data_IF_317677535244
#
_entry.id   IF_317677535244
#
_cell.length_a   1.000
_cell.length_b   1.000
_cell.length_c   1.000
_cell.angle_alpha   90.00
_cell.angle_beta   90.00
_cell.angle_gamma   90.00
#
_symmetry.space_group_name_H-M   'P 1'
#
loop_
_entity.id
_entity.type
_entity.pdbx_description
1 polymer ?
#
# COMPACT_ATOMS: atom_id res chain seq x y z
N UNK A 1 -70.26 -21.63 -67.32
CA UNK A 1 -69.74 -20.40 -67.66
C UNK A 1 -69.79 -19.46 -67.09
N UNK A 2 -69.71 -18.79 -65.39
CA UNK A 2 -68.11 -18.36 -65.21
C UNK A 2 -67.02 -19.25 -64.52
N UNK A 3 -65.68 -18.54 -64.73
CA UNK A 3 -64.55 -19.21 -64.29
C UNK A 3 -64.24 -19.08 -62.86
N UNK A 4 -63.75 -20.00 -62.56
CA UNK A 4 -62.81 -20.43 -61.08
C UNK A 4 -61.50 -19.82 -61.00
N UNK A 5 -61.55 -18.63 -60.52
CA UNK A 5 -59.55 -18.61 -60.52
C UNK A 5 -59.31 -19.41 -58.75
N UNK A 6 -58.76 -20.13 -59.37
CA UNK A 6 -57.95 -20.30 -58.20
C UNK A 6 -56.56 -19.76 -57.88
N UNK A 7 -56.66 -18.83 -56.32
CA UNK A 7 -55.29 -18.76 -55.82
C UNK A 7 -54.24 -19.04 -55.73
N UNK A 8 -53.32 -19.43 -56.28
CA UNK A 8 -52.02 -19.97 -55.37
C UNK A 8 -51.47 -18.91 -54.77
N UNK A 9 -51.94 -19.82 -53.06
CA UNK A 9 -50.52 -18.90 -52.00
C UNK A 9 -48.85 -20.05 -52.54
N UNK A 10 -47.83 -18.84 -53.10
CA UNK A 10 -46.50 -19.35 -53.07
C UNK A 10 -46.34 -18.97 -51.60
N UNK A 11 -46.02 -19.69 -50.80
CA UNK A 11 -44.98 -19.78 -49.26
C UNK A 11 -43.57 -19.80 -49.76
N UNK A 12 -43.24 -18.43 -49.73
CA UNK A 12 -41.85 -18.29 -50.10
C UNK A 12 -41.21 -18.66 -48.32
N UNK A 13 -40.08 -19.80 -48.24
CA UNK A 13 -40.02 -20.53 -47.05
C UNK A 13 -38.33 -19.54 -47.59
N UNK A 14 -38.21 -18.20 -46.47
CA UNK A 14 -37.07 -17.72 -46.60
C UNK A 14 -36.28 -18.56 -45.70
N UNK A 15 -34.89 -19.12 -46.28
CA UNK A 15 -33.88 -19.49 -45.73
C UNK A 15 -32.99 -18.28 -45.30
N UNK A 16 -32.84 -18.88 -43.75
CA UNK A 16 -32.32 -17.82 -42.63
C UNK A 16 -30.87 -18.28 -43.11
N UNK A 17 -30.12 -17.47 -43.06
CA UNK A 17 -28.71 -17.66 -43.58
C UNK A 17 -27.92 -18.39 -41.80
N UNK A 18 -27.76 -19.65 -42.26
CA UNK A 18 -26.81 -19.83 -40.69
C UNK A 18 -25.90 -18.80 -40.75
N UNK A 19 -25.26 -18.48 -39.37
CA UNK A 19 -24.13 -18.39 -38.94
C UNK A 19 -23.31 -19.14 -39.31
N UNK A 20 -21.72 -18.47 -39.78
CA UNK A 20 -20.75 -19.47 -39.20
C UNK A 20 -20.50 -20.43 -37.82
N UNK A 21 -20.33 -21.39 -37.98
CA UNK A 21 -20.08 -21.99 -36.52
C UNK A 21 -19.17 -21.68 -35.96
N UNK A 22 -18.44 -20.39 -36.25
CA UNK A 22 -17.25 -19.95 -35.43
C UNK A 22 -18.07 -19.01 -34.39
N UNK A 23 -19.20 -18.33 -34.95
CA UNK A 23 -20.02 -17.60 -34.40
C UNK A 23 -20.53 -18.06 -33.24
N UNK A 24 -20.86 -19.62 -33.13
CA UNK A 24 -21.38 -20.27 -31.74
C UNK A 24 -20.52 -21.11 -31.30
N UNK A 25 -19.03 -21.40 -31.36
CA UNK A 25 -18.31 -21.75 -30.42
C UNK A 25 -17.45 -20.92 -29.34
N UNK A 26 -17.42 -21.19 -27.94
CA UNK A 26 -17.58 -20.22 -26.60
C UNK A 26 -15.79 -19.96 -26.98
N UNK A 27 -15.20 -18.83 -26.07
CA UNK A 27 -14.61 -17.94 -25.86
C UNK A 27 -13.49 -19.02 -25.50
N UNK A 28 -13.53 -19.73 -24.63
CA UNK A 28 -12.68 -21.01 -24.36
C UNK A 28 -12.30 -22.06 -25.53
N UNK A 29 -13.47 -22.53 -26.51
CA UNK A 29 -13.12 -23.18 -27.45
C UNK A 29 -12.71 -22.97 -28.34
N UNK A 30 -12.84 -21.15 -28.95
CA UNK A 30 -12.08 -20.51 -29.77
C UNK A 30 -10.21 -20.42 -29.37
N UNK A 31 -10.06 -20.42 -27.90
CA UNK A 31 -8.62 -20.43 -27.71
C UNK A 31 -8.07 -21.38 -27.44
N UNK A 32 -8.36 -22.50 -27.07
CA UNK A 32 -8.39 -24.14 -27.43
C UNK A 32 -7.52 -24.21 -28.76
N UNK A 33 -8.91 -24.21 -29.57
CA UNK A 33 -8.31 -24.28 -31.11
C UNK A 33 -7.45 -23.61 -32.25
N UNK A 34 -7.04 -22.52 -30.93
CA UNK A 34 -6.04 -21.67 -31.89
C UNK A 34 -4.34 -22.67 -31.57
N UNK A 35 -4.06 -22.58 -32.92
CA UNK A 35 -2.26 -22.81 -33.03
C UNK A 35 -1.95 -22.28 -31.97
N UNK A 36 -0.43 -23.20 -31.27
CA UNK A 36 0.31 -22.43 -30.81
C UNK A 36 1.21 -21.08 -31.11
N UNK A 37 1.39 -19.97 -30.11
CA UNK A 37 2.00 -18.44 -30.28
C UNK A 37 0.75 -17.36 -29.71
N UNK A 38 0.46 -16.37 -29.79
CA UNK A 38 -0.11 -15.40 -29.50
C UNK A 38 -1.92 -15.23 -29.63
N UNK A 39 -2.82 -15.72 -28.93
CA UNK A 39 -3.46 -15.38 -29.19
C UNK A 39 -4.36 -14.23 -28.51
N UNK A 40 -4.56 -13.01 -29.07
CA UNK A 40 -5.29 -11.90 -28.76
C UNK A 40 -6.75 -11.47 -28.88
N UNK A 41 -7.20 -10.91 -27.81
CA UNK A 41 -8.64 -10.34 -27.79
C UNK A 41 -8.91 -8.84 -27.26
N UNK A 42 -10.09 -8.27 -27.03
CA UNK A 42 -10.30 -6.82 -26.58
C UNK A 42 -11.89 -6.83 -26.18
N UNK A 43 -12.27 -6.46 -25.29
CA UNK A 43 -13.53 -6.42 -24.89
C UNK A 43 -13.43 -4.87 -24.40
N UNK A 44 -15.14 -4.46 -23.93
CA UNK A 44 -15.11 -3.14 -23.34
C UNK A 44 -14.43 -2.95 -21.61
N UNK A 45 -14.00 -2.01 -21.18
CA UNK A 45 -13.23 -1.64 -19.83
C UNK A 45 -14.03 -1.32 -19.18
N UNK A 46 -14.14 -1.61 -18.07
CA UNK A 46 -15.14 -0.96 -16.59
C UNK A 46 -14.96 0.88 -16.80
N UNK A 47 -15.71 1.69 -16.51
CA UNK A 47 -15.89 3.05 -16.57
C UNK A 47 -14.63 2.95 -15.37
N UNK A 48 -13.98 3.98 -15.90
CA UNK A 48 -12.85 4.37 -14.57
C UNK A 48 -11.54 3.78 -15.16
N UNK A 49 -11.71 2.71 -15.38
CA UNK A 49 -10.39 1.90 -15.96
C UNK A 49 -9.50 2.98 -17.56
N UNK A 50 -8.24 2.35 -17.33
CA UNK A 50 -6.96 3.60 -18.04
C UNK A 50 -6.02 2.84 -17.90
N UNK A 51 -5.50 2.92 -18.97
CA UNK A 51 -3.67 2.51 -19.49
C UNK A 51 -2.64 3.40 -19.83
N UNK A 52 -1.45 3.13 -19.83
CA UNK A 52 -0.32 3.29 -21.06
C UNK A 52 0.39 2.59 -21.12
N UNK A 53 1.53 2.88 -21.27
CA UNK A 53 2.43 2.04 -21.42
C UNK A 53 3.11 1.36 -21.08
N UNK A 54 2.91 0.66 -20.60
CA UNK A 54 2.85 -0.48 -19.03
C UNK A 54 2.42 -0.26 -17.71
N UNK A 55 1.00 0.36 -17.92
CA UNK A 55 0.62 0.64 -17.05
C UNK A 55 -1.12 0.47 -17.20
N UNK A 56 -2.00 -0.56 -16.02
CA UNK A 56 -3.15 0.09 -16.39
C UNK A 56 -4.10 0.44 -14.67
N UNK A 57 -4.51 0.80 -14.56
CA UNK A 57 -5.17 1.82 -13.23
C UNK A 57 -6.64 1.98 -13.45
N UNK A 58 -7.02 1.29 -12.43
CA UNK A 58 -8.74 1.57 -11.94
C UNK A 58 -9.21 1.93 -10.53
N UNK A 59 -9.53 3.00 -10.59
CA UNK A 59 -9.69 3.57 -8.98
C UNK A 59 -8.63 3.95 -8.54
N UNK A 60 -8.65 3.39 -7.17
CA UNK A 60 -6.95 3.29 -6.26
C UNK A 60 -6.22 1.78 -7.10
N UNK A 61 -6.46 1.36 -7.51
CA UNK A 61 -5.60 0.17 -8.46
C UNK A 61 -4.64 0.68 -9.05
N UNK A 62 -3.31 0.39 -9.14
CA UNK A 62 -2.27 0.80 -9.82
C UNK A 62 -1.44 -0.26 -10.26
N UNK A 63 -0.95 -0.42 -11.86
CA UNK A 63 -0.63 -1.48 -12.06
C UNK A 63 0.93 -1.44 -13.07
N UNK A 64 1.75 -0.90 -12.48
CA UNK A 64 2.84 -1.20 -13.44
C UNK A 64 3.89 -2.42 -13.85
N UNK A 65 4.92 -2.65 -14.65
CA UNK A 65 5.67 -4.03 -14.69
C UNK A 65 6.13 -4.36 -13.74
N UNK A 66 6.87 -3.23 -12.75
CA UNK A 66 7.47 -4.14 -11.23
C UNK A 66 6.77 -3.92 -10.22
N UNK A 67 5.65 -3.56 -10.23
CA UNK A 67 4.65 -3.05 -8.69
C UNK A 67 3.07 -3.09 -9.22
N UNK A 68 2.48 -3.29 -8.11
CA UNK A 68 1.32 -3.23 -7.76
C UNK A 68 0.93 -2.45 -6.59
N UNK A 69 -0.60 -1.15 -6.88
CA UNK A 69 -0.72 -0.51 -5.68
C UNK A 69 -2.02 -0.14 -5.42
N UNK A 70 -2.64 -0.31 -4.34
CA UNK A 70 -4.16 -0.33 -3.70
C UNK A 70 -4.33 1.05 -3.14
N UNK A 71 -3.43 2.04 -3.31
CA UNK A 71 -3.82 3.32 -2.70
C UNK A 71 -4.22 4.27 -3.72
N UNK A 72 -4.54 5.56 -3.09
CA UNK A 72 -4.21 6.94 -3.78
C UNK A 72 -2.98 7.00 -4.62
N UNK A 73 -3.11 7.44 -6.36
CA UNK A 73 -1.91 7.94 -7.16
C UNK A 73 -2.54 9.47 -7.76
N UNK A 74 -1.14 9.83 -8.00
CA UNK A 74 -1.69 10.77 -8.74
C UNK A 74 -0.31 11.26 -9.88
N UNK A 75 -0.41 12.13 -11.11
CA UNK A 75 0.57 12.33 -12.24
C UNK A 75 1.00 11.07 -12.78
N UNK A 76 0.12 9.97 -13.20
CA UNK A 76 0.27 8.87 -14.10
C UNK A 76 -0.39 9.39 -14.87
N UNK A 77 0.03 9.38 -16.49
CA UNK A 77 -0.56 9.24 -17.53
C UNK A 77 -1.40 8.10 -18.15
N UNK A 78 -2.75 8.39 -17.62
CA UNK A 78 -3.47 7.11 -17.68
C UNK A 78 -4.67 7.39 -18.77
N UNK A 79 -4.67 6.51 -20.08
CA UNK A 79 -5.86 7.01 -20.79
C UNK A 79 -6.95 6.28 -20.67
N UNK A 80 -8.27 6.14 -21.18
CA UNK A 80 -9.12 5.43 -20.88
C UNK A 80 -8.93 4.55 -22.40
N UNK A 81 -9.56 2.88 -22.12
CA UNK A 81 -9.71 2.52 -23.74
C UNK A 81 -10.14 1.00 -23.65
N UNK A 82 -10.26 0.23 -24.51
CA UNK A 82 -10.62 -1.60 -24.11
C UNK A 82 -9.49 -2.11 -23.20
N UNK A 83 -10.14 -2.98 -22.38
CA UNK A 83 -9.32 -4.04 -22.41
C UNK A 83 -8.85 -4.78 -23.25
N UNK A 84 -7.60 -5.12 -23.62
CA UNK A 84 -6.34 -5.98 -24.47
C UNK A 84 -5.90 -6.74 -24.17
N UNK A 85 -5.62 -7.84 -23.88
CA UNK A 85 -5.66 -9.06 -23.38
C UNK A 85 -4.87 -9.73 -24.64
N UNK A 86 -3.11 -10.23 -24.17
CA UNK A 86 -2.49 -10.83 -24.98
C UNK A 86 -2.67 -12.19 -24.32
N UNK A 87 -3.11 -13.98 -24.88
CA UNK A 87 -2.29 -15.15 -24.23
C UNK A 87 -1.16 -15.42 -25.03
N UNK A 88 -0.60 -16.01 -24.21
CA UNK A 88 0.46 -16.78 -25.17
C UNK A 88 0.67 -18.47 -24.82
N UNK A 89 0.25 -18.86 -25.87
CA UNK A 89 -0.59 -20.34 -26.28
C UNK A 89 0.44 -21.38 -26.66
N UNK A 90 0.44 -22.39 -25.50
CA UNK A 90 1.79 -23.73 -25.97
C UNK A 90 1.40 -24.49 -25.62
N UNK A 91 1.43 -25.55 -26.70
CA UNK A 91 0.79 -27.52 -26.25
C UNK A 91 -0.98 -27.07 -26.40
N UNK A 92 -1.63 -26.55 -26.90
CA UNK A 92 -3.18 -25.38 -27.07
C UNK A 92 -3.06 -25.12 -25.18
N UNK A 93 -2.36 -24.67 -24.70
CA UNK A 93 -3.15 -24.14 -23.54
C UNK A 93 -2.49 -22.79 -23.06
N UNK A 94 -2.83 -22.32 -22.38
CA UNK A 94 -2.41 -20.71 -22.11
C UNK A 94 -1.44 -20.70 -21.16
N UNK A 95 -0.37 -20.02 -21.34
CA UNK A 95 0.76 -19.92 -20.60
C UNK A 95 1.15 -19.18 -19.91
N UNK A 96 0.79 -17.88 -20.34
CA UNK A 96 1.04 -16.73 -19.78
C UNK A 96 0.14 -15.00 -20.19
N UNK A 97 -0.81 -14.26 -19.68
CA UNK A 97 -1.60 -13.58 -20.13
C UNK A 97 -0.56 -12.00 -19.41
N UNK A 98 -1.26 -11.04 -20.32
CA UNK A 98 -0.54 -9.72 -20.09
C UNK A 98 -2.12 -9.23 -20.74
N UNK A 99 -2.40 -8.32 -19.66
CA UNK A 99 -3.87 -7.39 -19.79
C UNK A 99 -3.08 -5.81 -19.55
N UNK A 100 -3.76 -4.35 -20.64
CA UNK A 100 -3.29 -3.74 -21.29
C UNK A 100 -4.93 -2.97 -21.21
N UNK A 101 -4.68 -1.46 -21.04
CA UNK A 101 -5.73 -1.18 -21.74
C UNK A 101 -5.85 0.28 -22.99
N UNK A 102 -5.89 -0.04 -23.93
CA UNK A 102 -5.83 1.20 -24.86
C UNK A 102 -4.41 0.57 -25.77
N UNK A 103 -3.61 1.74 -26.13
CA UNK A 103 -2.51 1.20 -26.77
C UNK A 103 -2.56 0.87 -28.09
N UNK A 104 -1.13 0.36 -28.13
CA UNK A 104 -0.65 -0.77 -29.65
C UNK A 104 -0.19 -2.09 -29.19
N UNK A 105 -0.77 -2.54 -29.59
CA UNK A 105 -0.34 -4.68 -29.21
C UNK A 105 0.71 -4.73 -29.19
N UNK A 106 1.37 -5.26 -28.40
CA UNK A 106 2.71 -5.51 -28.16
C UNK A 106 2.91 -6.26 -28.85
N UNK A 107 4.18 -6.59 -29.66
CA UNK A 107 5.42 -7.25 -30.55
C UNK A 107 4.73 -8.48 -30.59
N UNK A 108 4.47 -9.16 -31.29
CA UNK A 108 4.38 -10.48 -30.67
C UNK A 108 5.38 -11.54 -31.70
N UNK A 109 5.98 -12.69 -30.97
CA UNK A 109 6.30 -13.45 -31.71
C UNK A 109 5.91 -14.72 -32.36
N UNK A 110 6.13 -14.75 -33.57
CA UNK A 110 4.71 -15.94 -33.76
C UNK A 110 4.19 -15.69 -34.49
N UNK A 111 3.14 -17.03 -34.96
CA UNK A 111 1.59 -16.74 -34.91
C UNK A 111 1.05 -16.15 -34.03
N UNK A 112 0.15 -15.44 -34.70
CA UNK A 112 -0.91 -14.35 -34.10
C UNK A 112 -2.35 -14.66 -34.95
N UNK A 113 -3.05 -15.06 -33.54
CA UNK A 113 -4.35 -15.40 -33.66
C UNK A 113 -5.13 -14.05 -33.00
N UNK A 114 -6.12 -13.65 -33.60
CA UNK A 114 -6.47 -11.98 -33.23
C UNK A 114 -8.53 -12.88 -33.19
N UNK A 115 -8.86 -13.12 -31.96
CA UNK A 115 -9.92 -12.93 -31.37
C UNK A 115 -10.47 -11.64 -31.87
N UNK A 116 -10.38 -10.63 -32.19
CA UNK A 116 -11.48 -9.44 -32.37
C UNK A 116 -11.85 -8.96 -31.01
N UNK A 117 -12.88 -8.50 -31.57
CA UNK A 117 -14.00 -8.12 -29.94
C UNK A 117 -14.69 -9.05 -29.30
N UNK A 118 -14.49 -9.51 -28.15
CA UNK A 118 -15.43 -10.35 -27.40
C UNK A 118 -16.41 -9.91 -26.29
N UNK A 119 -17.49 -10.59 -25.81
CA UNK A 119 -18.28 -9.93 -24.59
C UNK A 119 -17.54 -10.00 -23.64
N UNK A 120 -17.66 -8.53 -22.56
CA UNK A 120 -17.10 -8.31 -21.49
C UNK A 120 -17.51 -9.45 -20.24
N UNK A 121 -18.24 -9.98 -20.27
CA UNK A 121 -18.63 -11.28 -19.56
C UNK A 121 -18.40 -12.57 -19.66
N UNK A 122 -17.60 -12.98 -21.06
CA UNK A 122 -17.62 -14.01 -21.86
C UNK A 122 -16.09 -14.38 -21.49
N UNK A 123 -15.15 -12.58 -21.26
CA UNK A 123 -14.04 -12.65 -21.15
C UNK A 123 -13.70 -12.98 -19.56
N UNK A 124 -14.75 -12.11 -18.87
CA UNK A 124 -14.18 -12.46 -17.15
C UNK A 124 -14.57 -13.74 -16.82
N UNK A 125 -15.75 -14.71 -17.31
CA UNK A 125 -16.01 -16.18 -16.71
C UNK A 125 -14.92 -17.02 -16.98
N UNK A 126 -14.35 -16.79 -18.44
CA UNK A 126 -13.35 -17.76 -18.99
C UNK A 126 -11.82 -17.18 -18.12
N UNK A 127 -11.40 -16.06 -18.07
CA UNK A 127 -9.99 -15.44 -16.98
C UNK A 127 -10.31 -16.42 -15.51
N UNK A 128 -11.48 -16.49 -14.86
CA UNK A 128 -11.78 -16.67 -13.73
C UNK A 128 -11.69 -18.65 -14.01
N UNK A 129 -12.38 -18.72 -14.67
CA UNK A 129 -11.93 -20.49 -15.22
C UNK A 129 -10.34 -20.76 -14.73
N UNK A 130 -9.61 -20.21 -15.50
CA UNK A 130 -8.65 -20.14 -15.96
C UNK A 130 -7.06 -19.94 -14.97
N UNK A 131 -7.60 -18.92 -13.55
CA UNK A 131 -6.86 -18.74 -12.63
C UNK A 131 -5.48 -20.07 -12.14
N UNK A 132 -6.06 -21.05 -12.21
CA UNK A 132 -5.36 -22.14 -11.60
C UNK A 132 -4.50 -22.41 -12.04
N UNK A 133 -4.55 -22.40 -13.89
CA UNK A 133 -3.42 -22.66 -14.67
C UNK A 133 -2.90 -21.64 -14.89
N UNK A 134 -3.20 -20.44 -15.06
CA UNK A 134 -2.19 -19.41 -15.06
C UNK A 134 -1.63 -19.00 -13.98
N UNK A 135 -1.41 -19.41 -12.74
CA UNK A 135 -1.14 -19.66 -11.40
C UNK A 135 0.41 -20.22 -11.79
N UNK A 136 0.37 -21.59 -12.10
CA UNK A 136 1.56 -22.64 -12.28
C UNK A 136 2.46 -22.27 -13.65
N UNK A 137 2.22 -21.02 -14.03
CA UNK A 137 3.03 -20.46 -15.17
C UNK A 137 3.55 -19.75 -15.06
N UNK A 138 4.11 -18.49 -14.13
CA UNK A 138 5.30 -18.03 -13.08
C UNK A 138 5.34 -16.51 -13.49
N UNK A 139 4.36 -15.80 -13.85
CA UNK A 139 3.69 -14.27 -13.47
C UNK A 139 3.07 -14.27 -11.93
N UNK A 140 3.83 -13.63 -11.26
CA UNK A 140 2.98 -13.22 -9.75
C UNK A 140 1.70 -12.36 -10.09
N UNK A 141 0.64 -12.55 -10.02
CA UNK A 141 0.05 -11.53 -9.41
C UNK A 141 -0.67 -10.58 -10.45
N UNK A 142 -1.42 -11.31 -11.64
CA UNK A 142 -2.08 -9.94 -12.33
C UNK A 142 -3.11 -11.37 -12.67
N UNK A 143 -3.30 -12.57 -12.87
CA UNK A 143 -4.44 -14.03 -13.44
C UNK A 143 -5.57 -12.96 -12.80
N UNK A 144 -5.53 -11.82 -12.70
CA UNK A 144 -7.39 -11.84 -12.18
C UNK A 144 -7.55 -10.17 -12.69
N UNK A 145 -6.51 -9.39 -13.52
CA UNK A 145 -6.35 -8.23 -13.89
C UNK A 145 -7.79 -8.21 -15.43
N UNK A 146 -7.45 -9.17 -16.33
CA UNK A 146 -8.53 -9.76 -17.33
C UNK A 146 -9.97 -9.36 -16.90
N UNK A 147 -10.25 -10.27 -15.74
CA UNK A 147 -11.63 -10.69 -15.17
C UNK A 147 -12.04 -9.13 -14.63
N UNK A 148 -11.43 -8.68 -13.89
CA UNK A 148 -11.78 -7.38 -13.13
C UNK A 148 -12.36 -6.37 -13.94
N UNK A 149 -11.39 -5.64 -14.70
CA UNK A 149 -11.93 -5.29 -15.90
C UNK A 149 -12.73 -4.93 -16.67
N UNK A 150 -13.62 -6.27 -17.10
CA UNK A 150 -14.37 -6.16 -17.86
C UNK A 150 -15.56 -5.32 -17.70
N UNK A 151 -16.22 -4.76 -18.13
CA UNK A 151 -17.26 -3.64 -17.86
C UNK A 151 -18.41 -4.25 -17.13
N UNK A 152 -19.55 -4.85 -17.79
CA UNK A 152 -20.48 -5.41 -17.35
C UNK A 152 -20.46 -6.73 -16.60
N UNK A 153 -18.75 -7.54 -15.93
CA UNK A 153 -19.04 -8.42 -15.48
C UNK A 153 -19.30 -8.37 -14.10
N UNK A 154 -20.26 -9.42 -13.39
CA UNK A 154 -20.22 -9.54 -12.07
C UNK A 154 -19.35 -10.89 -11.66
N UNK A 155 -17.61 -10.19 -10.94
CA UNK A 155 -16.93 -10.88 -10.72
C UNK A 155 -16.67 -11.07 -8.83
N UNK A 156 -17.48 -10.20 -7.88
CA UNK A 156 -17.75 -9.89 -6.65
C UNK A 156 -17.66 -11.74 -6.31
N UNK A 157 -18.49 -12.43 -5.87
CA UNK A 157 -19.31 -13.80 -5.68
C UNK A 157 -17.81 -14.48 -6.35
N UNK A 158 -17.17 -14.61 -7.32
CA UNK A 158 -15.97 -15.75 -7.62
C UNK A 158 -15.10 -14.90 -7.58
N UNK A 159 -14.59 -14.45 -6.93
CA UNK A 159 -13.03 -13.20 -5.93
C UNK A 159 -13.45 -13.89 -4.33
N UNK A 160 -14.41 -13.82 -3.93
CA UNK A 160 -14.91 -14.30 -3.08
C UNK A 160 -14.67 -15.63 -2.32
N UNK A 161 -15.12 -16.71 -3.93
CA UNK A 161 -15.07 -18.16 -4.12
C UNK A 161 -13.59 -18.11 -3.89
N UNK A 162 -12.55 -17.80 -4.75
CA UNK A 162 -11.43 -17.70 -4.87
C UNK A 162 -10.33 -17.50 -3.96
N UNK A 163 -11.02 -16.24 -2.87
CA UNK A 163 -10.08 -15.79 -1.54
C UNK A 163 -10.37 -16.63 -0.59
N UNK A 164 -11.47 -17.84 -0.62
CA UNK A 164 -11.83 -19.06 0.00
C UNK A 164 -11.06 -20.14 -0.19
N UNK A 165 -11.09 -20.77 -1.24
CA UNK A 165 -10.26 -21.94 -1.72
C UNK A 165 -8.71 -21.65 -1.67
N UNK A 166 -8.91 -22.39 -0.87
CA UNK A 166 -7.11 -23.10 -0.46
C UNK A 166 -6.08 -23.99 -1.12
N UNK A 167 -6.67 -24.31 -2.50
CA UNK A 167 -5.88 -24.35 -3.05
C UNK A 167 -5.42 -23.45 -4.41
N UNK A 168 -5.72 -21.92 -4.25
CA UNK A 168 -5.36 -20.82 -4.33
C UNK A 168 -3.74 -20.63 -3.95
N UNK A 169 -3.03 -20.00 -4.90
CA UNK A 169 -1.91 -19.24 -3.75
C UNK A 169 -2.07 -17.91 -2.98
N UNK A 170 -1.72 -18.25 -2.05
CA UNK A 170 -1.54 -16.81 -0.99
C UNK A 170 -1.89 -15.30 -1.48
N UNK A 171 -1.41 -15.36 -2.53
CA UNK A 171 -1.59 -14.01 -3.41
C UNK A 171 -2.50 -13.60 -4.22
N UNK A 172 -3.32 -14.38 -4.75
CA UNK A 172 -4.23 -14.57 -5.88
C UNK A 172 -5.54 -14.48 -4.51
N UNK A 173 -5.43 -15.25 -3.34
CA UNK A 173 -6.45 -14.60 -2.34
C UNK A 173 -6.60 -13.48 -2.11
N UNK A 174 -5.32 -13.16 -1.28
CA UNK A 174 -4.91 -11.35 -1.11
C UNK A 174 -5.85 -10.54 -2.02
N UNK A 175 -5.18 -10.88 -3.45
CA UNK A 175 -5.59 -10.08 -4.66
C UNK A 175 -6.97 -10.06 -4.47
N UNK A 176 -7.51 -11.52 -4.53
CA UNK A 176 -9.30 -11.29 -4.58
C UNK A 176 -10.09 -10.41 -3.75
N UNK A 177 -9.33 -10.54 -2.87
CA UNK A 177 -10.09 -9.38 -1.41
C UNK A 177 -9.63 -8.17 -1.67
N UNK A 178 -8.93 -8.03 -2.03
CA UNK A 178 -8.29 -6.36 -2.50
C UNK A 178 -9.03 -5.82 -3.84
N UNK A 179 -9.82 -6.49 -4.59
CA UNK A 179 -10.67 -6.47 -5.84
C UNK A 179 -12.06 -6.41 -5.19
N UNK A 180 -12.35 -7.17 -4.00
CA UNK A 180 -13.23 -6.97 -3.31
C UNK A 180 -13.49 -6.23 -3.19
N UNK A 181 -12.58 -5.20 -2.09
CA UNK A 181 -12.85 -3.59 -1.60
C UNK A 181 -13.13 -2.83 -2.53
N UNK A 182 -12.32 -2.89 -3.94
CA UNK A 182 -12.69 -1.89 -5.00
C UNK A 182 -13.27 -2.31 -5.82
N UNK A 183 -14.74 -3.32 -6.08
CA UNK A 183 -15.54 -3.74 -6.45
C UNK A 183 -17.17 -3.89 -5.80
N UNK A 184 -17.08 -4.16 -4.59
CA UNK A 184 -17.87 -4.59 -3.51
C UNK A 184 -18.26 -3.23 -3.13
N UNK A 185 -19.83 -3.37 -2.59
CA UNK A 185 -20.86 -2.48 -2.39
C UNK A 185 -21.03 -3.30 -0.48
N UNK A 186 -21.90 -2.48 0.04
CA UNK A 186 -22.31 -3.03 1.16
C UNK A 186 -22.55 -4.21 1.95
N UNK A 187 -22.73 -5.39 0.42
CA UNK A 187 -23.44 -6.59 0.87
C UNK A 187 -21.96 -7.52 1.18
N UNK A 188 -20.51 -7.04 0.53
CA UNK A 188 -19.59 -7.68 0.97
C UNK A 188 -18.96 -7.75 2.23
N UNK A 189 -19.48 -6.81 3.20
CA UNK A 189 -18.93 -6.32 4.78
C UNK A 189 -19.10 -7.72 5.06
N UNK A 190 -19.92 -8.58 5.20
CA UNK A 190 -20.03 -9.49 6.48
C UNK A 190 -18.85 -10.83 5.49
N UNK A 191 -18.55 -10.51 4.48
CA UNK A 191 -17.58 -11.99 4.20
C UNK A 191 -16.35 -11.27 4.55
N UNK A 192 -16.03 -10.22 4.22
CA UNK A 192 -14.86 -9.66 4.88
C UNK A 192 -14.70 -9.45 6.30
N UNK A 193 -15.52 -9.23 6.74
CA UNK A 193 -15.36 -9.65 8.25
C UNK A 193 -15.00 -10.83 9.26
N UNK A 194 -15.49 -11.80 8.12
CA UNK A 194 -15.29 -13.14 8.48
C UNK A 194 -13.70 -13.50 8.39
N UNK A 195 -13.30 -12.86 7.15
CA UNK A 195 -12.08 -13.20 6.89
C UNK A 195 -10.84 -12.55 7.75
N UNK A 196 -11.66 -11.22 8.16
CA UNK A 196 -10.63 -10.42 9.08
C UNK A 196 -10.42 -11.27 10.32
N UNK A 197 -11.48 -12.15 11.02
CA UNK A 197 -11.40 -12.93 12.37
C UNK A 197 -11.04 -14.22 11.95
N UNK A 198 -10.90 -14.28 10.83
CA UNK A 198 -10.49 -15.79 10.95
C UNK A 198 -8.90 -16.34 10.47
N UNK A 199 -8.33 -14.81 10.61
CA UNK A 199 -6.56 -14.80 10.36
C UNK A 199 -6.03 -14.44 11.99
N UNK A 200 -7.17 -14.60 12.50
CA UNK A 200 -6.47 -14.44 13.75
C UNK A 200 -5.41 -15.36 14.42
N UNK A 201 -5.20 -16.64 13.76
CA UNK A 201 -4.32 -17.70 13.99
C UNK A 201 -2.76 -17.97 13.04
N UNK A 202 -2.86 -16.76 12.15
CA UNK A 202 -1.46 -16.80 11.49
C UNK A 202 -0.36 -15.93 12.10
N UNK A 203 -0.07 -16.01 13.48
CA UNK A 203 1.16 -15.66 14.40
C UNK A 203 0.41 -14.22 15.03
N UNK A 204 -0.37 -15.09 16.19
CA UNK A 204 0.00 -13.76 17.54
C UNK A 204 1.35 -13.51 17.44
N UNK A 205 1.83 -12.44 17.47
CA UNK A 205 3.14 -12.03 17.87
C UNK A 205 3.42 -12.77 18.95
N UNK A 206 4.84 -13.10 18.97
CA UNK A 206 5.33 -13.67 20.13
C UNK A 206 5.58 -12.31 20.97
N UNK A 207 5.75 -12.42 22.57
CA UNK A 207 6.32 -11.32 22.64
C UNK A 207 8.29 -11.08 22.52
N UNK A 208 8.67 -11.99 22.25
CA UNK A 208 10.05 -11.99 21.06
C UNK A 208 9.86 -11.97 19.85
N UNK A 209 8.59 -11.43 19.23
CA UNK A 209 8.99 -11.11 17.75
C UNK A 209 9.18 -9.44 17.63
N UNK A 210 10.08 -9.13 17.49
CA UNK A 210 10.18 -7.47 17.09
C UNK A 210 9.42 -7.17 16.28
N UNK A 211 8.83 -5.83 16.26
CA UNK A 211 7.99 -5.01 15.63
C UNK A 211 7.90 -5.14 14.39
N UNK A 212 8.88 -4.86 13.73
CA UNK A 212 9.17 -4.97 12.23
C UNK A 212 8.87 -6.55 11.50
N UNK A 213 8.95 -7.63 12.17
CA UNK A 213 8.40 -9.17 11.90
C UNK A 213 7.18 -9.34 11.53
N UNK A 214 6.21 -8.48 12.79
CA UNK A 214 5.10 -8.65 13.05
C UNK A 214 4.36 -7.68 11.97
N UNK A 215 4.73 -6.47 11.68
CA UNK A 215 4.25 -5.69 10.49
C UNK A 215 4.37 -6.15 9.47
N UNK A 216 5.63 -7.06 8.90
CA UNK A 216 5.72 -7.63 8.08
C UNK A 216 4.79 -8.71 7.63
N UNK A 217 4.53 -9.47 8.58
CA UNK A 217 4.01 -10.58 8.91
C UNK A 217 2.06 -10.22 8.62
N UNK A 218 1.46 -9.39 9.19
CA UNK A 218 0.27 -8.42 8.99
C UNK A 218 0.49 -7.67 7.57
N UNK A 219 0.80 -7.36 7.11
CA UNK A 219 1.04 -7.00 6.25
C UNK A 219 0.91 -7.88 4.74
N UNK A 220 0.93 -9.16 5.04
CA UNK A 220 0.70 -10.17 4.04
C UNK A 220 -0.50 -11.29 3.76
N UNK A 221 -1.09 -11.26 5.57
CA UNK A 221 -2.08 -12.10 5.61
C UNK A 221 -3.77 -11.86 5.25
N UNK A 222 -4.70 -13.13 4.97
CA UNK A 222 -5.61 -12.78 4.16
C UNK A 222 -6.78 -11.84 5.40
N UNK A 223 -6.84 -11.70 6.73
CA UNK A 223 -7.22 -10.63 7.91
C UNK A 223 -7.20 -9.20 6.78
N UNK A 224 -5.14 -9.43 7.42
CA UNK A 224 -5.13 -7.73 6.66
C UNK A 224 -5.56 -7.69 5.11
N UNK A 225 -5.68 -8.26 4.42
CA UNK A 225 -6.49 -7.89 3.35
C UNK A 225 -7.74 -7.17 2.98
N UNK A 226 -8.51 -7.92 3.93
CA UNK A 226 -9.92 -8.27 4.25
C UNK A 226 -10.21 -6.54 5.06
N UNK A 227 -9.29 -6.56 5.94
CA UNK A 227 -9.39 -5.15 6.89
C UNK A 227 -8.87 -4.00 5.59
N UNK A 228 -7.99 -3.68 4.77
CA UNK A 228 -7.31 -3.07 3.82
C UNK A 228 -8.90 -2.80 3.01
N UNK A 229 -9.60 -3.96 2.42
CA UNK A 229 -10.94 -3.96 1.50
C UNK A 229 -11.76 -3.48 1.95
N UNK A 230 -12.01 -3.58 3.67
CA UNK A 230 -13.32 -2.83 4.21
C UNK A 230 -12.46 -1.16 4.35
N UNK A 231 -12.14 -0.98 4.43
CA UNK A 231 -11.04 0.90 4.51
C UNK A 231 -11.21 1.23 2.72
N UNK A 232 -11.29 0.90 1.63
CA UNK A 232 -11.59 1.06 0.80
C UNK A 232 -13.00 0.87 -0.11
N UNK A 233 -13.63 -0.13 0.49
CA UNK A 233 -15.17 0.53 -0.17
C UNK A 233 -15.44 1.90 -0.12
N UNK A 234 -16.36 2.20 -0.93
CA UNK A 234 -16.65 3.55 -1.23
C UNK A 234 -18.00 3.87 -0.34
N UNK A 235 -17.62 5.03 -0.10
CA UNK A 235 -18.64 6.01 0.71
C UNK A 235 -18.58 5.49 2.74
N UNK A 236 -17.24 4.93 2.73
CA UNK A 236 -16.97 4.28 3.84
C UNK A 236 -17.72 3.39 4.77
N UNK A 237 -18.30 2.23 3.58
CA UNK A 237 -19.64 1.47 4.24
C UNK A 237 -18.90 0.35 5.53
N UNK A 238 -17.18 -0.34 4.67
CA UNK A 238 -16.49 -0.23 5.47
C UNK A 238 -16.06 -0.16 7.39
N UNK A 239 -16.16 1.14 6.85
CA UNK A 239 -15.62 1.60 8.48
C UNK A 239 -16.17 1.46 9.94
N UNK A 240 -17.68 1.14 9.91
CA UNK A 240 -18.26 0.95 11.43
C UNK A 240 -18.11 -0.63 11.27
N UNK A 241 -17.31 -1.39 10.72
CA UNK A 241 -16.88 -3.00 10.85
C UNK A 241 -15.71 -2.64 11.04
N UNK A 242 -14.70 -2.07 10.43
CA UNK A 242 -13.19 -1.97 11.10
C UNK A 242 -13.45 -1.19 12.49
N UNK A 243 -14.46 -0.40 12.74
CA UNK A 243 -14.36 -0.45 14.12
C UNK A 243 -14.54 -1.14 15.20
N UNK A 244 -15.53 -1.97 14.92
CA UNK A 244 -15.91 -3.19 15.70
C UNK A 244 -14.89 -3.87 15.70
N UNK A 245 -13.70 -4.22 14.43
CA UNK A 245 -13.58 -4.74 14.80
C UNK A 245 -11.70 -4.31 15.79
N UNK A 246 -11.55 -3.18 15.33
CA UNK A 246 -10.77 -2.99 15.96
C UNK A 246 -11.02 -2.57 17.71
N UNK A 247 -12.39 -3.02 18.13
CA UNK A 247 -12.32 -3.10 19.31
C UNK A 247 -12.72 -4.82 20.06
N UNK A 248 -13.36 -5.42 19.23
CA UNK A 248 -13.70 -6.61 19.70
C UNK A 248 -12.95 -7.79 19.20
N UNK A 249 -11.84 -7.32 18.18
CA UNK A 249 -11.23 -8.67 17.54
C UNK A 249 -10.08 -8.88 18.33
N UNK A 250 -9.06 -10.21 18.16
CA UNK A 250 -7.95 -10.13 19.08
C UNK A 250 -6.70 -9.52 19.18
N UNK A 251 -5.95 -9.36 19.45
CA UNK A 251 -4.91 -8.03 19.72
C UNK A 251 -4.61 -7.50 17.82
N UNK A 252 -3.89 -9.02 17.13
CA UNK A 252 -3.51 -8.89 15.75
C UNK A 252 -4.69 -8.21 14.81
N UNK A 253 -5.93 -8.77 15.39
CA UNK A 253 -7.60 -8.00 14.27
C UNK A 253 -6.89 -6.68 14.72
N UNK A 254 -6.94 -6.02 16.05
CA UNK A 254 -7.16 -4.90 16.75
C UNK A 254 -6.25 -3.91 16.05
N UNK A 255 -4.75 -4.34 16.29
CA UNK A 255 -3.58 -3.69 15.83
C UNK A 255 -4.02 -3.65 14.09
N UNK A 256 -4.10 -4.36 13.54
CA UNK A 256 -4.42 -4.01 12.18
C UNK A 256 -5.55 -3.22 11.65
N UNK A 257 -6.74 -3.05 12.42
CA UNK A 257 -7.85 -2.35 12.17
C UNK A 257 -7.03 -1.20 12.67
N UNK A 258 -6.50 -0.97 13.85
CA UNK A 258 -6.32 0.62 13.56
C UNK A 258 -5.53 1.61 12.84
N UNK A 259 -4.52 0.34 12.48
CA UNK A 259 -3.99 0.63 11.23
C UNK A 259 -4.84 1.34 9.68
N UNK A 260 -5.68 0.32 9.42
CA UNK A 260 -6.81 0.84 8.32
C UNK A 260 -7.55 1.58 8.64
N UNK A 261 -7.57 2.03 9.72
CA UNK A 261 -8.93 2.93 10.05
C UNK A 261 -7.84 4.12 9.73
N UNK A 262 -6.79 4.38 10.27
CA UNK A 262 -5.88 5.74 9.62
C UNK A 262 -6.06 6.25 8.64
N UNK A 263 -5.73 4.86 7.59
CA UNK A 263 -5.98 4.84 5.93
C UNK A 263 -7.48 6.02 5.54
N UNK A 264 -8.48 5.19 6.32
CA UNK A 264 -9.42 5.36 5.71
C UNK A 264 -9.86 6.98 5.44
N UNK A 265 -9.37 8.19 6.26
CA UNK A 265 -10.05 8.97 6.70
C UNK A 265 -10.99 9.32 6.80
N UNK A 266 -11.80 8.68 7.24
CA UNK A 266 -13.18 8.70 7.90
C UNK A 266 -13.22 9.29 9.18
N UNK A 267 -13.85 10.56 9.40
CA UNK A 267 -13.45 11.69 10.79
C UNK A 267 -14.46 10.51 11.91
N UNK A 268 -15.11 9.38 12.00
CA UNK A 268 -15.40 8.21 12.68
C UNK A 268 -14.30 7.21 13.05
N UNK A 269 -13.02 7.13 12.28
CA UNK A 269 -12.13 6.39 12.17
C UNK A 269 -11.09 7.31 13.22
N UNK A 270 -11.11 8.48 12.99
CA UNK A 270 -10.29 9.15 13.43
C UNK A 270 -10.58 9.18 14.96
N UNK A 271 -11.80 9.43 15.12
CA UNK A 271 -12.89 9.67 16.32
C UNK A 271 -12.14 8.51 17.66
N UNK A 272 -12.26 7.10 16.50
CA UNK A 272 -11.98 6.10 17.45
C UNK A 272 -10.59 6.25 17.96
N UNK A 273 -9.82 6.49 16.55
CA UNK A 273 -8.29 5.96 16.99
C UNK A 273 -7.76 7.21 18.43
N UNK A 274 -8.17 8.40 18.10
CA UNK A 274 -8.37 8.57 19.82
C UNK A 274 -9.01 8.09 21.12
N UNK A 275 -9.72 7.49 21.01
CA UNK A 275 -10.57 6.31 21.87
C UNK A 275 -9.67 5.36 22.37
N UNK A 276 -8.77 4.68 21.30
CA UNK A 276 -7.83 3.77 21.08
C UNK A 276 -6.59 4.44 22.34
N UNK A 277 -6.36 5.21 22.13
CA UNK A 277 -4.80 6.25 22.33
C UNK A 277 -4.81 6.32 23.94
N UNK A 278 -6.11 7.19 24.87
CA UNK A 278 -6.79 7.22 25.74
C UNK A 278 -7.43 6.10 26.26
N UNK A 279 -6.97 5.21 25.90
CA UNK A 279 -7.95 3.54 26.88
C UNK A 279 -6.69 2.82 27.50
N UNK A 280 -6.57 3.42 28.53
CA UNK A 280 -5.37 2.72 29.39
C UNK A 280 -5.38 1.42 29.51
N UNK A 281 -6.22 0.59 29.44
CA UNK A 281 -6.82 -1.14 29.21
C UNK A 281 -6.45 -1.86 28.20
N UNK A 282 -6.29 -1.28 27.09
CA UNK A 282 -5.96 -1.48 25.60
C UNK A 282 -4.39 -1.87 25.57
N UNK A 283 -3.99 -2.76 24.74
CA UNK A 283 -2.68 -3.44 24.55
C UNK A 283 -1.62 -2.12 24.01
N UNK A 284 -0.57 -1.96 25.01
CA UNK A 284 0.17 -0.92 24.66
C UNK A 284 0.45 -0.96 22.81
N UNK A 285 0.38 -2.20 22.18
CA UNK A 285 1.08 -2.09 20.78
C UNK A 285 -0.34 -1.36 19.59
N UNK A 286 -0.92 -1.67 20.55
CA UNK A 286 -2.38 -1.22 19.44
C UNK A 286 -2.35 0.23 19.80
N UNK A 287 -2.27 0.80 20.92
CA UNK A 287 -2.13 2.34 21.24
C UNK A 287 -0.87 2.55 20.75
N UNK A 288 0.13 1.94 20.39
CA UNK A 288 1.36 2.48 19.71
C UNK A 288 0.25 2.56 17.69
N UNK A 289 0.22 1.72 18.06
CA UNK A 289 -0.01 1.86 16.49
C UNK A 289 -1.15 2.66 15.83
N UNK A 290 -2.21 2.81 17.14
CA UNK A 290 -3.38 4.13 16.70
C UNK A 290 -2.72 4.85 16.18
N UNK A 291 -1.33 5.87 17.41
CA UNK A 291 -0.56 6.73 17.15
C UNK A 291 0.21 7.18 15.53
N UNK A 292 0.75 6.02 15.87
CA UNK A 292 0.95 5.59 14.30
C UNK A 292 0.92 5.75 12.97
N UNK A 293 -0.35 5.38 13.28
CA UNK A 293 -2.03 5.81 12.12
C UNK A 293 -2.46 7.21 11.93
N UNK A 294 -2.29 7.56 13.02
CA UNK A 294 -2.80 9.44 13.08
C UNK A 294 -1.96 10.04 12.44
N UNK A 295 -0.64 10.19 12.81
CA UNK A 295 0.91 10.47 12.46
C UNK A 295 0.78 10.36 10.92
N UNK A 296 1.02 9.07 10.41
CA UNK A 296 1.31 8.41 8.96
C UNK A 296 0.08 8.30 8.18
N UNK A 297 -0.91 8.48 8.45
CA UNK A 297 -2.11 8.40 7.88
C UNK A 297 -2.24 9.02 6.48
N UNK A 298 -2.47 8.40 5.56
CA UNK A 298 -3.08 9.51 4.09
C UNK A 298 -3.62 10.67 4.50
N UNK A 299 -4.22 11.05 5.35
CA UNK A 299 -5.30 12.33 6.23
C UNK A 299 -4.51 12.94 7.20
N UNK A 300 -3.40 12.61 7.54
CA UNK A 300 -2.61 13.28 8.63
C UNK A 300 -2.98 14.57 8.64
N UNK A 301 -3.64 15.57 9.75
CA UNK A 301 -3.57 16.98 9.49
C UNK A 301 -3.01 17.53 10.55
N UNK A 302 -2.74 18.59 10.71
CA UNK A 302 -2.09 19.35 11.75
C UNK A 302 -3.22 19.42 13.32
N UNK A 303 -4.33 19.58 12.93
CA UNK A 303 -5.14 18.86 14.26
C UNK A 303 -4.78 17.42 14.78
N UNK A 304 -4.55 16.53 14.03
CA UNK A 304 -4.32 15.35 14.56
C UNK A 304 -2.80 15.69 15.13
N UNK A 305 -2.09 16.11 14.85
CA UNK A 305 -0.71 16.55 15.05
C UNK A 305 -1.02 17.69 17.05
N UNK A 306 -1.61 18.78 16.71
CA UNK A 306 -2.15 18.96 18.23
C UNK A 306 -2.73 17.99 18.53
N UNK A 307 -3.29 17.65 18.87
CA UNK A 307 -4.07 16.16 19.68
C UNK A 307 -2.89 15.11 20.49
N UNK A 308 -2.05 14.86 19.55
CA UNK A 308 -1.19 14.10 19.89
C UNK A 308 0.23 14.75 21.10
N UNK A 309 0.51 16.28 20.65
CA UNK A 309 1.33 16.65 21.30
C UNK A 309 0.24 17.29 22.87
N UNK A 310 -1.14 17.31 22.69
CA UNK A 310 -2.25 17.29 23.94
C UNK A 310 -2.42 16.32 24.82
N UNK A 311 -1.98 14.89 24.42
CA UNK A 311 -2.46 13.82 24.86
C UNK A 311 -0.65 12.85 25.79
N UNK A 312 0.76 13.27 25.12
CA UNK A 312 1.82 13.35 25.26
C UNK A 312 1.71 13.12 26.87
N UNK A 313 1.89 14.17 27.55
CA UNK A 313 1.99 14.52 29.08
C UNK A 313 0.95 13.26 29.42
N UNK A 314 -0.10 12.44 29.22
CA UNK A 314 -0.53 11.53 29.60
C UNK A 314 -0.18 10.40 29.68
N UNK A 315 0.37 10.19 28.85
CA UNK A 315 0.93 8.52 28.27
C UNK A 315 1.69 7.95 29.32
N UNK A 316 1.56 6.73 29.96
CA UNK A 316 2.14 6.62 30.96
C UNK A 316 3.37 6.02 30.80
N UNK A 317 3.64 5.33 29.06
CA UNK A 317 4.78 4.38 28.76
C UNK A 317 5.49 5.76 27.92
N UNK A 318 6.70 5.34 28.38
CA UNK A 318 7.58 5.42 27.28
C UNK A 318 7.95 5.16 25.86
N UNK A 319 7.23 4.39 25.90
CA UNK A 319 7.36 3.42 24.77
C UNK A 319 6.18 3.93 23.64
N UNK A 320 4.88 4.77 23.99
CA UNK A 320 3.94 5.53 23.72
C UNK A 320 4.64 6.76 23.58
N UNK A 321 5.61 7.76 24.76
CA UNK A 321 5.68 8.74 24.18
C UNK A 321 6.61 8.77 22.79
N UNK A 322 7.38 7.73 22.49
CA UNK A 322 8.62 7.53 21.57
C UNK A 322 7.71 7.52 20.56
N UNK A 323 6.66 6.94 20.52
CA UNK A 323 5.44 6.76 19.44
C UNK A 323 5.13 8.07 18.47
N UNK A 324 4.96 9.13 19.53
CA UNK A 324 3.94 10.06 19.65
C UNK A 324 5.62 11.05 18.98
N UNK A 325 6.73 11.00 19.43
CA UNK A 325 7.85 12.14 19.29
C UNK A 325 8.36 11.25 17.83
N UNK A 326 8.09 9.71 16.89
CA UNK A 326 8.76 9.89 16.04
C UNK A 326 7.52 10.34 15.07
N UNK A 327 5.98 10.28 15.31
CA UNK A 327 5.05 11.20 14.41
C UNK A 327 5.53 12.79 14.18
N UNK A 328 5.90 13.23 15.13
CA UNK A 328 6.16 14.27 14.97
C UNK A 328 6.87 14.99 14.01
N UNK A 329 7.66 13.74 13.45
CA UNK A 329 9.03 13.93 12.26
C UNK A 329 7.67 14.38 10.74
N UNK A 330 6.74 13.66 10.69
CA UNK A 330 5.66 13.98 9.91
C UNK A 330 5.29 15.75 9.75
N UNK A 331 5.50 16.13 11.21
CA UNK A 331 4.63 17.32 11.14
C UNK A 331 5.35 18.55 10.51
N UNK A 332 5.01 18.71 9.63
CA UNK A 332 5.91 20.07 8.89
C UNK A 332 5.68 21.62 9.77
N UNK A 333 4.76 21.42 10.18
CA UNK A 333 4.35 22.92 10.13
C UNK A 333 4.85 23.56 11.81
N UNK A 334 5.22 22.13 12.98
CA UNK A 334 5.76 22.71 14.13
C UNK A 334 6.34 21.65 14.44
N UNK A 335 6.49 20.38 14.36
CA UNK A 335 7.13 18.96 14.86
C UNK A 335 8.22 19.29 15.29
N UNK A 336 9.28 19.97 14.42
CA UNK A 336 10.48 20.09 15.18
C UNK A 336 11.03 21.32 15.87
N UNK A 337 10.57 21.95 16.30
CA UNK A 337 10.22 23.46 17.65
C UNK A 337 9.62 23.12 18.57
N UNK A 338 8.35 21.71 18.77
CA UNK A 338 7.98 20.89 19.37
C UNK A 338 8.99 19.98 20.11
N UNK A 339 9.95 19.41 19.19
CA UNK A 339 10.75 18.00 20.01
C UNK A 339 11.85 18.45 20.21
N UNK A 340 12.25 19.51 19.68
CA UNK A 340 13.60 20.35 20.38
C UNK A 340 13.37 20.46 21.99
N UNK A 341 11.94 21.56 22.30
CA UNK A 341 11.58 21.28 23.48
C UNK A 341 11.32 20.40 24.64
N UNK A 342 10.71 19.15 23.95
CA UNK A 342 10.50 18.25 25.05
C UNK A 342 11.98 17.54 25.38
N UNK A 343 13.02 17.71 24.36
CA UNK A 343 14.12 16.99 24.43
C UNK A 343 15.31 17.89 25.54
N UNK A 344 14.67 19.13 25.89
CA UNK A 344 15.06 20.29 27.10
C UNK A 344 14.04 20.12 27.93
N UNK A 345 13.14 19.39 28.10
CA UNK A 345 11.85 19.58 29.53
C UNK A 345 12.91 18.43 30.32
N UNK A 346 13.27 19.01 31.58
CA UNK A 346 14.02 18.46 32.50
C UNK A 346 12.84 17.23 33.66
N UNK A 347 11.65 17.39 33.19
CA UNK A 347 10.58 16.56 33.11
C UNK A 347 10.14 15.17 33.11
N UNK A 348 10.93 15.19 31.76
CA UNK A 348 11.10 14.06 30.84
C UNK A 348 12.24 13.14 31.53
N UNK A 349 11.95 11.90 31.13
CA UNK A 349 12.90 10.28 30.82
C UNK A 349 13.93 11.03 30.22
N UNK A 350 15.45 10.55 30.12
CA UNK A 350 16.53 10.70 29.74
C UNK A 350 15.86 9.89 27.98
N UNK A 351 15.44 8.85 28.23
CA UNK A 351 15.25 7.96 26.56
C UNK A 351 14.62 9.05 25.96
N UNK A 352 13.01 9.69 26.58
CA UNK A 352 12.10 10.32 25.82
C UNK A 352 12.78 11.42 24.89
N UNK A 353 13.71 12.17 26.39
CA UNK A 353 14.15 13.43 25.66
C UNK A 353 15.40 13.15 24.65
N UNK A 354 16.02 11.75 24.51
CA UNK A 354 17.14 11.47 23.66
C UNK A 354 16.41 11.63 22.09
N UNK A 355 15.53 10.60 22.31
CA UNK A 355 14.91 10.72 21.59
C UNK A 355 13.71 11.69 20.41
N UNK A 356 13.27 12.53 21.43
CA UNK A 356 12.86 13.87 20.83
C UNK A 356 13.86 14.80 19.89
N UNK A 357 15.14 14.59 20.74
CA UNK A 357 16.51 15.44 19.64
C UNK A 357 16.89 14.36 18.61
N UNK A 358 16.74 13.21 18.49
CA UNK A 358 17.27 12.32 17.14
C UNK A 358 15.81 12.67 16.34
N UNK A 359 15.07 12.72 16.62
CA UNK A 359 13.65 12.60 15.91
C UNK A 359 13.62 14.37 15.31
N UNK A 360 14.07 15.13 15.99
CA UNK A 360 14.24 16.61 15.79
C UNK A 360 15.35 16.48 14.48
N UNK A 361 16.24 16.20 14.41
CA UNK A 361 17.58 16.14 13.39
C UNK A 361 17.14 15.38 12.18
N UNK A 362 16.23 14.28 12.00
CA UNK A 362 16.03 13.53 11.53
C UNK A 362 14.97 14.19 9.98
N UNK A 363 14.30 15.61 10.54
CA UNK A 363 13.89 16.20 9.95
C UNK A 363 14.76 17.27 9.50
N UNK A 364 14.32 16.76 7.67
CA UNK A 364 14.99 18.08 6.89
C UNK A 364 14.42 19.19 7.62
N UNK A 365 13.41 19.99 7.70
CA UNK A 365 12.41 20.94 7.93
C UNK A 365 12.90 21.77 9.31
N UNK A 366 13.92 20.69 10.12
CA UNK A 366 14.30 21.13 11.21
C UNK A 366 15.53 22.17 11.13
N UNK A 367 15.76 23.62 11.55
CA UNK A 367 16.85 23.91 10.63
C UNK A 367 17.98 23.72 11.55
N UNK A 368 19.22 23.44 11.36
CA UNK A 368 20.75 22.91 11.97
C UNK A 368 21.18 24.03 12.91
N UNK A 369 20.95 24.92 12.88
CA UNK A 369 21.08 25.93 13.84
C UNK A 369 20.25 25.85 14.78
N UNK A 370 18.97 25.32 15.05
CA UNK A 370 18.65 24.85 16.05
C UNK A 370 19.16 23.49 16.44
N UNK A 371 19.46 22.54 15.93
CA UNK A 371 19.93 21.55 16.68
C UNK A 371 21.31 22.36 17.51
N UNK A 372 22.40 22.93 16.77
CA UNK A 372 23.40 23.27 17.41
C UNK A 372 23.10 24.12 18.78
N UNK A 373 22.14 25.09 18.76
CA UNK A 373 21.77 25.55 20.59
C UNK A 373 21.26 24.52 20.93
N UNK A 374 20.37 23.46 20.98
CA UNK A 374 20.24 22.85 21.55
C UNK A 374 21.64 22.01 22.00
N UNK A 375 22.37 21.75 21.34
CA UNK A 375 24.06 21.44 22.21
C UNK A 375 24.69 22.21 22.82
N UNK A 376 24.28 23.55 22.82
CA UNK A 376 24.97 24.54 23.73
C UNK A 376 23.84 24.44 25.23
N UNK A 377 22.81 24.39 24.86
CA UNK A 377 21.42 24.54 25.73
C UNK A 377 22.05 23.26 27.19
N UNK A 378 22.46 21.97 26.50
CA UNK A 378 22.42 20.95 26.84
C UNK A 378 23.14 20.93 28.02
N UNK A 379 23.02 20.93 29.71
CA UNK A 379 24.20 20.64 30.52
C UNK A 379 24.58 19.43 30.60
N UNK A 380 23.93 18.13 30.47
CA UNK A 380 24.66 16.91 30.47
C UNK A 380 25.38 16.44 29.68
N UNK A 381 26.97 15.76 29.97
CA UNK A 381 27.52 15.16 28.80
C UNK A 381 26.74 14.39 28.14
N UNK A 382 26.03 13.39 28.01
CA UNK A 382 25.31 12.55 27.45
C UNK A 382 24.36 12.67 26.77
N UNK A 383 23.35 14.17 26.84
CA UNK A 383 23.31 14.95 25.67
C UNK A 383 23.62 15.21 24.97
N UNK A 384 25.23 16.39 25.62
CA UNK A 384 25.62 16.69 24.32
C UNK A 384 25.85 15.90 23.38
N UNK A 385 26.40 14.71 23.66
CA UNK A 385 27.08 13.05 23.36
C UNK A 385 25.88 13.01 22.15
N UNK A 386 24.72 12.53 22.62
CA UNK A 386 23.45 12.65 21.81
C UNK A 386 23.36 13.59 20.34
N UNK A 387 23.63 14.62 20.80
CA UNK A 387 23.45 15.86 20.23
C UNK A 387 24.57 15.90 18.87
N UNK A 388 25.52 15.30 19.51
CA UNK A 388 26.38 15.01 18.25
C UNK A 388 26.29 14.39 16.74
N UNK A 389 25.66 13.50 17.68
CA UNK A 389 25.58 11.90 17.18
C UNK A 389 24.36 12.53 15.83
N UNK A 390 23.29 13.33 16.73
CA UNK A 390 22.24 13.72 15.64
C UNK A 390 22.52 14.45 14.53
N UNK A 391 24.03 15.44 15.00
CA UNK A 391 24.34 16.47 13.95
C UNK A 391 25.07 15.70 12.82
N UNK A 392 25.60 14.62 13.61
CA UNK A 392 26.34 13.47 12.35
C UNK A 392 25.39 12.66 11.04
N UNK A 393 24.35 12.43 11.86
CA UNK A 393 23.56 12.09 10.71
C UNK A 393 22.74 12.91 9.88
N UNK A 394 22.74 14.48 9.84
CA UNK A 394 22.78 15.49 8.77
C UNK A 394 23.74 15.46 7.62
N UNK A 395 23.06 15.56 6.96
CA UNK A 395 23.53 15.28 4.98
C UNK A 395 23.84 17.22 4.63
N UNK A 396 24.05 17.88 5.80
CA UNK A 396 24.28 19.76 5.45
C UNK A 396 25.39 19.92 5.60
N UNK A 397 25.87 21.05 5.24
CA UNK A 397 27.39 21.70 5.31
C UNK A 397 27.18 22.75 6.83
N UNK A 398 26.11 23.07 6.96
CA UNK A 398 26.25 23.78 8.67
C UNK A 398 26.41 22.16 9.85
N UNK A 399 26.07 21.49 9.43
CA UNK A 399 25.90 20.36 10.23
C UNK A 399 27.50 19.80 10.44
N UNK A 400 28.09 19.59 9.12
CA UNK A 400 29.57 19.40 9.04
C UNK A 400 30.93 20.62 9.72
N UNK A 401 29.99 21.86 9.09
CA UNK A 401 30.83 22.58 10.12
C UNK A 401 30.79 22.77 11.86
N UNK A 402 29.15 22.85 12.03
CA UNK A 402 29.19 22.61 13.41
C UNK A 402 30.37 21.75 14.46
N UNK A 403 30.26 20.47 13.79
CA UNK A 403 30.91 19.32 14.24
C UNK A 403 32.71 19.68 13.96
N UNK A 404 32.88 20.36 12.93
CA UNK A 404 34.33 21.09 12.90
C UNK A 404 34.51 21.82 14.17
N UNK A 405 33.51 22.64 14.01
CA UNK A 405 33.95 23.52 15.20
C UNK A 405 33.97 22.96 16.75
N UNK A 406 32.75 21.87 17.37
CA UNK A 406 32.89 21.14 18.15
C UNK A 406 34.35 20.77 18.51
N UNK A 407 35.09 20.38 17.01
CA UNK A 407 36.35 19.17 17.20
C UNK A 407 36.91 19.93 17.37
N UNK A 408 36.91 21.27 17.45
CA UNK A 408 38.43 22.44 17.30
C UNK A 408 38.53 22.73 18.73
N UNK A 409 37.08 23.55 19.31
CA UNK A 409 36.97 24.34 20.24
C UNK A 409 35.99 23.99 21.64
N UNK A 410 35.64 23.38 21.41
CA UNK A 410 34.78 22.81 22.53
C UNK A 410 35.46 22.76 24.23
N UNK A 411 35.15 23.20 25.03
CA UNK A 411 35.56 22.96 26.34
C UNK A 411 35.74 21.66 26.96
N UNK A 412 35.30 20.73 26.80
CA UNK A 412 35.05 19.36 26.92
C UNK A 412 35.87 18.61 26.27
N UNK A 413 36.85 18.02 26.46
CA UNK A 413 37.69 16.98 25.71
C UNK A 413 37.05 15.72 24.94
N UNK A 414 36.02 15.44 25.81
CA UNK A 414 35.14 14.11 25.09
C UNK A 414 34.16 14.31 24.14
N UNK A 415 33.87 15.59 24.42
CA UNK A 415 32.78 16.05 23.32
C UNK A 415 34.06 16.53 21.85
N UNK A 416 34.97 16.86 21.92
CA UNK A 416 36.02 17.37 21.00
C UNK A 416 36.04 15.87 19.89
N UNK A 417 36.35 15.11 21.12
CA UNK A 417 36.73 13.22 20.80
C UNK A 417 35.54 12.75 19.98
N UNK A 418 34.32 13.36 20.59
CA UNK A 418 33.14 12.62 19.37
C UNK A 418 32.58 12.89 18.06
N UNK A 419 33.32 14.29 18.42
CA UNK A 419 32.55 15.28 17.31
C UNK A 419 33.85 14.87 15.77
N UNK A 420 35.16 14.76 16.38
CA UNK A 420 36.10 13.83 15.18
C UNK A 420 35.62 12.28 15.11
N UNK A 421 35.66 11.90 15.73
CA UNK A 421 34.85 10.16 15.47
C UNK A 421 33.85 10.60 14.74
N UNK A 422 32.85 10.97 14.60
CA UNK A 422 31.93 11.17 13.38
C UNK A 422 31.82 12.04 11.90
N UNK A 423 32.92 13.21 12.32
CA UNK A 423 33.30 13.47 11.40
C UNK A 423 34.42 12.71 10.21
N UNK A 424 35.43 11.80 11.01
CA UNK A 424 35.91 10.92 10.45
C UNK A 424 35.47 9.57 9.23
N UNK A 425 33.99 9.61 9.66
CA UNK A 425 33.58 8.86 9.07
C UNK A 425 32.76 9.29 7.42
N UNK A 426 32.70 11.05 7.43
CA UNK A 426 32.25 11.91 6.34
C UNK A 426 33.55 11.65 5.30
N UNK A 427 33.38 11.73 4.26
CA UNK A 427 34.01 12.01 2.55
C UNK A 427 34.22 13.42 2.78
N UNK A 428 34.72 14.71 3.52
CA UNK A 428 35.23 15.97 3.54
C UNK A 428 36.46 16.37 3.31
N UNK A 429 37.15 17.15 2.45
CA UNK A 429 38.41 17.53 2.23
C UNK A 429 38.63 18.31 3.56
N UNK A 430 37.56 18.68 4.23
CA UNK A 430 37.94 20.04 5.46
C UNK A 430 38.19 19.20 6.74
N UNK A 431 37.37 18.21 6.78
CA UNK A 431 37.49 17.11 8.05
C UNK A 431 39.25 16.36 7.70
N UNK A 432 39.88 16.24 6.68
CA UNK A 432 40.99 15.47 6.08
C UNK A 432 42.04 16.69 6.70
N UNK A 433 41.71 18.07 6.10
CA UNK A 433 42.49 19.15 6.93
C UNK A 433 42.67 19.28 8.47
N UNK A 434 41.91 19.36 9.11
CA UNK A 434 41.63 18.98 10.94
C UNK A 434 42.17 17.79 11.34
N UNK A 435 42.12 16.71 10.70
CA UNK A 435 43.11 15.89 11.12
C UNK A 435 44.44 15.85 10.95
N UNK A 436 44.94 16.30 9.61
CA UNK A 436 46.25 16.39 9.19
C UNK A 436 46.73 18.00 10.20
N UNK A 437 46.13 18.97 10.41
CA UNK A 437 46.50 20.01 11.62
C UNK A 437 46.38 19.40 13.05
N UNK A 438 45.69 18.68 13.48
CA UNK A 438 45.60 17.87 14.48
C UNK A 438 46.85 16.75 15.08
N UNK A 439 47.63 16.37 14.10
CA UNK A 439 48.31 15.43 13.99
C UNK A 439 49.67 16.44 14.10
N UNK A 440 50.08 17.38 13.41
CA UNK A 440 51.57 17.93 13.20
C UNK A 440 51.45 18.84 14.76
N UNK A 441 50.04 19.07 15.26
CA UNK A 441 50.48 19.49 16.80
C UNK A 441 50.90 18.91 18.11
#
# INVERSE_FOLDING_TARGET
MPRSSMLSLIVFAAALPAAPAAAQATLAARIEQAPDGVVRMQYPAREGACGGRDLVGFRRALFGSSFESYNSWNNVRCVPGPVRVSLTVADHRPTSVRTQIGGEWPAATGQVTDLGVVASREAAAYFLSRVPVLESTGRKGRVLLPAVLAADAVVVPDLLALARDGARTDDTRRQALQWVGQLGDAGVVPALVAFARAGSGEGAPNESEGDAAIEKRGKKGLASAALAALATLDDGVGVPSLIDLARTGDVGVRHSAVFWLGQSGDPRALRTLHTVIEDTRENERVRANAVFSLAHGEHATSAEFGYLRSVFQKLESTRLKESVLQGMAEDEAGGGAWLLERARDPREETKVRRSALFWAGQREATPTSALVAAYHDLDDTGFREHAIFVLSQRDDDAAVNALLRIAREDSDRRMRSKALFWLAQKNDDRVTKLIADLLVK
#
